data_IF_413298383104
#
_entry.id   IF_413298383104
#
_cell.length_a   1.000
_cell.length_b   1.000
_cell.length_c   1.000
_cell.angle_alpha   90.00
_cell.angle_beta   90.00
_cell.angle_gamma   90.00
#
_symmetry.space_group_name_H-M   'P 1'
#
loop_
_entity.id
_entity.type
_entity.pdbx_description
1 polymer ?
#
# COMPACT_ATOMS: atom_id res chain seq x y z
N UNK A 1 3.10 -13.92 -20.65
CA UNK A 1 3.55 -12.60 -21.07
C UNK A 1 2.96 -11.96 -20.29
N UNK A 2 3.55 -10.19 -20.23
CA UNK A 2 3.54 -9.58 -18.88
C UNK A 2 3.30 -8.07 -19.64
N UNK A 3 2.87 -7.44 -18.79
CA UNK A 3 2.26 -5.76 -19.45
C UNK A 3 3.24 -4.87 -18.19
N UNK A 4 4.37 -4.00 -18.71
CA UNK A 4 4.69 -3.19 -18.26
C UNK A 4 4.44 -1.44 -18.12
N UNK A 5 3.67 -0.92 -17.12
CA UNK A 5 3.10 0.65 -17.63
C UNK A 5 4.31 1.63 -16.45
N UNK A 6 4.29 3.09 -17.00
CA UNK A 6 4.36 4.03 -16.11
C UNK A 6 3.83 5.02 -15.79
N UNK A 7 3.68 5.49 -14.32
CA UNK A 7 2.72 6.41 -13.98
C UNK A 7 3.90 7.71 -13.07
N UNK A 8 3.25 8.68 -13.25
CA UNK A 8 3.92 9.61 -12.03
C UNK A 8 2.76 9.93 -11.14
N UNK A 9 3.24 11.03 -10.20
CA UNK A 9 2.55 11.52 -8.98
C UNK A 9 0.66 11.63 -9.30
N UNK A 10 0.31 11.97 -10.68
CA UNK A 10 -0.81 12.22 -11.47
C UNK A 10 -1.48 11.45 -11.51
N UNK A 11 -0.85 10.34 -12.25
CA UNK A 11 -1.94 9.33 -12.70
C UNK A 11 -1.68 7.84 -12.36
N UNK A 12 -1.14 8.02 -11.03
CA UNK A 12 -0.98 6.75 -10.11
C UNK A 12 -2.31 6.45 -9.80
N UNK A 13 -2.59 7.39 -8.63
CA UNK A 13 -3.74 6.57 -8.11
C UNK A 13 -5.17 6.77 -8.75
N UNK A 14 -5.03 7.19 -9.79
CA UNK A 14 -6.61 6.72 -11.04
C UNK A 14 -6.43 5.35 -11.41
N UNK A 15 -4.88 4.65 -11.81
CA UNK A 15 -4.87 3.68 -11.66
C UNK A 15 -5.16 2.27 -10.69
N UNK A 16 -4.38 2.66 -9.80
CA UNK A 16 -4.27 2.11 -8.36
C UNK A 16 -5.24 1.71 -7.70
N UNK A 17 -6.49 2.68 -8.17
CA UNK A 17 -8.01 2.54 -7.29
C UNK A 17 -8.74 1.92 -8.39
N UNK A 18 -8.31 1.61 -9.38
CA UNK A 18 -9.19 0.82 -10.32
C UNK A 18 -8.66 -0.86 -10.28
N UNK A 19 -7.30 -1.01 -9.82
CA UNK A 19 -6.75 -1.87 -9.59
C UNK A 19 -7.33 -2.72 -8.07
N UNK A 20 -7.41 -1.60 -7.30
CA UNK A 20 -8.09 -2.17 -5.85
C UNK A 20 -9.28 -2.13 -5.78
N UNK A 21 -10.29 -1.54 -7.34
CA UNK A 21 -11.55 -2.31 -6.97
C UNK A 21 -11.80 -3.31 -7.65
N UNK A 22 -10.94 -3.94 -8.75
CA UNK A 22 -11.33 -5.34 -9.33
C UNK A 22 -10.26 -6.23 -8.47
N UNK A 23 -9.60 -6.04 -7.59
CA UNK A 23 -8.84 -7.18 -6.70
C UNK A 23 -9.86 -7.44 -6.05
N UNK A 24 -9.73 -9.01 -6.04
CA UNK A 24 -10.14 -10.29 -5.33
C UNK A 24 -10.13 -11.07 -4.17
N UNK A 25 -8.69 -11.51 -4.04
CA UNK A 25 -8.14 -11.90 -2.97
C UNK A 25 -7.20 -11.25 -1.61
N UNK A 26 -6.68 -10.72 -2.33
CA UNK A 26 -5.59 -9.99 -1.25
C UNK A 26 -4.88 -8.47 -2.15
N UNK A 27 -4.71 -7.62 -1.39
CA UNK A 27 -3.87 -6.52 -1.41
C UNK A 27 -2.89 -6.46 -0.49
N UNK A 28 -1.84 -6.28 -0.79
CA UNK A 28 -0.72 -5.73 0.35
C UNK A 28 -0.63 -4.44 -0.35
N UNK A 29 -0.32 -3.00 0.72
CA UNK A 29 0.04 -2.27 0.52
C UNK A 29 1.54 -1.57 1.36
N UNK A 30 2.64 -1.46 0.71
CA UNK A 30 4.52 -0.77 1.81
C UNK A 30 4.32 0.74 1.56
N UNK A 31 3.89 1.52 2.61
CA UNK A 31 4.67 2.48 2.66
C UNK A 31 5.36 3.38 4.18
N UNK A 32 6.14 3.78 4.29
CA UNK A 32 6.73 3.89 5.62
C UNK A 32 6.16 5.22 6.02
N UNK A 33 5.07 5.67 5.44
CA UNK A 33 4.29 6.58 6.45
C UNK A 33 2.63 6.74 5.72
N UNK A 34 1.70 6.72 6.91
CA UNK A 34 0.36 7.17 6.77
C UNK A 34 0.00 8.19 7.09
N UNK A 35 -0.46 9.17 6.15
CA UNK A 35 -1.33 10.65 6.52
C UNK A 35 -2.91 10.42 6.41
N UNK A 36 -3.70 11.45 7.62
CA UNK A 36 -4.91 11.25 7.14
C UNK A 36 -5.43 12.15 5.65
N UNK A 37 -4.94 12.72 5.57
CA UNK A 37 -4.67 13.77 4.29
C UNK A 37 -5.41 12.58 2.66
N UNK A 38 -4.30 11.94 2.55
CA UNK A 38 -4.03 10.52 1.85
C UNK A 38 -5.07 9.34 2.27
N UNK A 39 -5.40 9.45 3.46
CA UNK A 39 -5.96 8.50 3.86
C UNK A 39 -7.47 8.48 3.70
N UNK A 40 -8.28 9.49 3.59
CA UNK A 40 -9.18 9.97 3.16
C UNK A 40 -10.03 9.90 1.71
N UNK A 41 -8.69 9.79 0.44
CA UNK A 41 -8.92 9.47 -0.47
C UNK A 41 -8.97 7.72 -0.75
N UNK A 42 -7.85 7.25 0.09
CA UNK A 42 -8.06 5.86 0.14
C UNK A 42 -9.08 4.96 0.79
N UNK A 43 -9.43 5.48 1.67
CA UNK A 43 -10.36 5.21 2.74
C UNK A 43 -11.95 4.36 2.09
N UNK A 44 -12.14 5.00 0.68
CA UNK A 44 -13.62 4.29 0.22
C UNK A 44 -13.31 2.83 -0.72
N UNK A 45 -11.99 3.06 -1.28
CA UNK A 45 -11.50 1.72 -1.74
C UNK A 45 -11.03 0.79 -0.68
N UNK A 46 -10.36 1.18 0.32
CA UNK A 46 -9.65 0.20 1.36
C UNK A 46 -11.20 -0.66 1.71
N UNK A 47 -12.02 0.64 2.53
CA UNK A 47 -13.40 -0.38 3.01
C UNK A 47 -14.16 -1.12 1.73
N UNK A 48 -13.81 -1.27 0.84
CA UNK A 48 -14.75 -1.64 -0.08
C UNK A 48 -14.09 -2.81 -0.01
N UNK A 49 -12.71 -2.88 0.11
CA UNK A 49 -11.97 -4.21 -0.30
C UNK A 49 -12.41 -5.02 1.14
N UNK A 50 -12.30 -4.60 2.52
CA UNK A 50 -13.51 -5.47 3.67
C UNK A 50 -14.67 -6.32 3.12
N UNK A 51 -15.28 -5.20 2.40
CA UNK A 51 -16.92 -5.75 2.24
C UNK A 51 -16.84 -6.70 1.60
N UNK A 52 -15.77 -6.46 -0.01
CA UNK A 52 -15.66 -7.92 -0.56
C UNK A 52 -15.24 -8.89 -0.17
N UNK A 53 -14.99 -9.02 1.11
CA UNK A 53 -13.56 -10.46 1.67
C UNK A 53 -12.51 -10.02 1.14
N UNK A 54 -11.53 -9.35 0.74
CA UNK A 54 -10.47 -9.41 -0.26
C UNK A 54 -9.83 -8.83 1.34
N UNK A 55 -8.42 -9.87 1.80
CA UNK A 55 -7.86 -9.75 2.74
C UNK A 55 -6.95 -8.23 2.87
N UNK A 56 -6.69 -7.40 3.20
CA UNK A 56 -5.70 -6.55 3.02
C UNK A 56 -5.09 -6.22 4.19
N UNK A 57 -3.41 -5.84 3.96
CA UNK A 57 -2.40 -5.77 4.39
C UNK A 57 -1.32 -4.71 4.53
N UNK A 58 -0.96 -3.57 5.56
CA UNK A 58 -0.20 -2.20 5.26
C UNK A 58 0.90 -3.03 6.19
N UNK A 59 1.90 -2.47 5.37
CA UNK A 59 3.24 -2.71 5.98
C UNK A 59 3.57 -0.68 6.24
N UNK A 60 3.79 -0.41 7.42
CA UNK A 60 4.18 1.30 7.78
C UNK A 60 5.05 0.79 8.90
N UNK A 61 6.24 2.56 8.82
CA UNK A 61 6.81 2.40 9.86
C UNK A 61 6.12 2.50 10.96
N UNK A 62 6.31 2.09 12.25
CA UNK A 62 6.10 2.38 13.79
C UNK A 62 6.35 3.75 13.65
N UNK A 63 4.91 4.31 14.50
CA UNK A 63 4.41 5.89 14.66
C UNK A 63 5.69 6.48 15.34
N UNK A 64 6.13 5.60 16.46
CA UNK A 64 7.16 6.41 17.55
C UNK A 64 8.78 6.22 17.14
N UNK A 65 8.90 5.73 15.49
CA UNK A 65 9.95 6.33 15.11
C UNK A 65 9.71 7.56 14.06
N UNK A 66 8.59 8.29 14.55
CA UNK A 66 8.20 10.03 13.84
C UNK A 66 8.02 11.03 15.13
N UNK A 67 8.35 12.09 14.45
CA UNK A 67 8.25 13.31 15.49
C UNK A 67 6.90 13.81 15.84
N UNK A 68 6.35 13.87 17.05
CA UNK A 68 5.51 14.20 18.05
C UNK A 68 4.21 14.29 16.98
N UNK A 69 3.83 15.23 16.26
CA UNK A 69 2.65 15.69 15.54
C UNK A 69 2.63 14.87 14.01
N UNK A 70 3.48 13.78 13.93
CA UNK A 70 3.30 12.76 12.80
C UNK A 70 3.07 11.98 13.58
N UNK A 71 3.45 11.17 14.34
CA UNK A 71 2.80 10.18 15.59
C UNK A 71 1.29 9.67 16.03
N UNK A 72 0.72 11.29 16.77
CA UNK A 72 -0.23 10.89 16.59
C UNK A 72 -1.49 10.26 15.49
N UNK A 73 -1.44 11.31 14.01
CA UNK A 73 -1.87 11.13 13.39
C UNK A 73 -1.57 9.67 12.69
N UNK A 74 -0.26 9.42 12.71
CA UNK A 74 -0.51 8.04 11.63
C UNK A 74 -1.10 7.19 12.83
N UNK A 75 -1.05 7.01 14.20
CA UNK A 75 -1.58 6.06 15.06
C UNK A 75 -2.62 6.00 14.87
N UNK A 76 -3.62 7.26 14.79
CA UNK A 76 -5.23 7.00 14.64
C UNK A 76 -5.47 6.80 13.54
N UNK A 77 -4.38 6.97 12.41
CA UNK A 77 -5.02 6.19 11.36
C UNK A 77 -4.55 4.69 11.16
N UNK A 78 -3.68 4.56 11.81
CA UNK A 78 -3.25 2.90 11.78
C UNK A 78 -4.55 1.91 12.90
N UNK A 79 -4.97 2.82 14.03
CA UNK A 79 -6.02 2.06 14.69
C UNK A 79 -7.21 1.55 13.78
N UNK A 80 -7.55 3.24 12.90
CA UNK A 80 -9.05 2.69 12.84
C UNK A 80 -8.63 1.81 10.75
N UNK A 81 -7.41 1.24 10.49
CA UNK A 81 -7.10 0.27 9.58
C UNK A 81 -7.60 -0.72 10.54
N UNK A 82 -6.92 -1.03 11.52
CA UNK A 82 -7.16 -2.52 12.10
C UNK A 82 -8.84 -2.19 12.45
N UNK A 83 -9.01 -1.20 13.22
CA UNK A 83 -10.61 -1.27 13.24
C UNK A 83 -11.68 -2.05 12.54
N UNK A 84 -10.94 -1.63 10.99
CA UNK A 84 -12.09 -2.26 9.73
C UNK A 84 -11.24 -3.70 9.55
N UNK A 85 -10.49 -4.46 10.15
CA UNK A 85 -10.05 -5.63 9.60
C UNK A 85 -8.86 -5.86 8.84
N UNK A 86 -8.24 -4.50 8.49
CA UNK A 86 -6.94 -4.83 7.88
C UNK A 86 -6.27 -5.03 8.79
N UNK A 87 -4.93 -5.94 8.09
CA UNK A 87 -4.03 -5.83 9.49
C UNK A 87 -2.64 -4.96 8.89
N UNK A 88 -2.23 -4.69 9.90
CA UNK A 88 -1.46 -3.60 10.01
C UNK A 88 -0.31 -4.08 10.89
N UNK A 89 1.04 -3.81 9.75
CA UNK A 89 2.48 -4.51 10.78
C UNK A 89 3.76 -2.85 10.38
N UNK A 90 3.49 -2.73 11.83
CA UNK A 90 4.56 -2.14 12.33
C UNK A 90 6.17 -2.53 12.08
N UNK A 91 7.19 -1.71 11.36
CA UNK A 91 8.68 -1.78 10.92
C UNK A 91 9.41 -1.12 11.85
N UNK A 92 10.18 -0.97 12.65
CA UNK A 92 10.90 -0.45 13.46
C UNK A 92 11.82 0.10 11.98
N UNK A 93 12.79 0.93 12.43
CA UNK A 93 13.95 1.52 11.47
C UNK A 93 13.74 2.21 10.23
N UNK A 94 14.68 1.88 9.59
CA UNK A 94 14.99 2.59 8.17
C UNK A 94 13.96 1.84 6.92
N UNK A 95 12.95 1.84 7.33
CA UNK A 95 12.11 0.38 5.97
C UNK A 95 11.49 1.84 5.45
N UNK A 96 12.19 2.04 4.00
CA UNK A 96 11.37 2.83 3.08
C UNK A 96 10.79 2.37 1.85
N UNK A 97 10.70 0.87 1.73
CA UNK A 97 10.36 0.86 0.42
C UNK A 97 8.69 0.94 0.40
N UNK A 98 8.44 1.31 -1.37
CA UNK A 98 7.11 1.89 -1.54
C UNK A 98 6.39 1.01 -2.84
N UNK A 99 5.39 0.22 -2.26
CA UNK A 99 4.78 -0.98 -3.22
C UNK A 99 3.49 -1.61 -2.77
N UNK A 100 3.06 -2.14 -4.25
CA UNK A 100 2.06 -2.88 -3.23
C UNK A 100 1.94 -4.25 -4.63
N UNK A 101 1.19 -5.23 -3.98
CA UNK A 101 0.96 -6.32 -4.40
C UNK A 101 -0.35 -6.29 -4.41
N UNK A 102 -1.26 -6.63 -5.51
CA UNK A 102 -2.49 -7.01 -5.40
C UNK A 102 -2.76 -8.41 -6.30
N UNK A 103 -3.85 -9.36 -5.36
CA UNK A 103 -3.91 -10.96 -6.11
C UNK A 103 -2.52 -11.68 -6.77
N UNK A 104 -1.54 -11.33 -6.48
CA UNK A 104 -0.39 -12.09 -6.53
C UNK A 104 0.11 -11.81 -7.63
N UNK A 105 -0.84 -10.93 -8.36
CA UNK A 105 -0.45 -10.66 -10.08
C UNK A 105 -0.33 -9.56 -11.08
N UNK A 106 -0.60 -8.43 -9.93
CA UNK A 106 -0.18 -6.92 -10.58
C UNK A 106 0.42 -6.30 -8.94
N UNK A 107 2.15 -5.90 -9.55
CA UNK A 107 3.16 -5.46 -8.63
C UNK A 107 3.01 -3.81 -9.16
N UNK A 108 2.70 -2.88 -8.20
CA UNK A 108 3.21 -1.54 -8.00
C UNK A 108 4.65 -1.17 -7.31
N UNK A 109 5.63 -0.53 -7.61
CA UNK A 109 6.53 -0.47 -7.36
C UNK A 109 7.20 1.46 -8.01
N UNK A 110 7.73 2.11 -6.68
CA UNK A 110 8.66 3.05 -6.85
C UNK A 110 8.54 4.06 -6.16
N UNK A 111 9.01 5.40 -6.34
CA UNK A 111 9.47 6.54 -5.51
C UNK A 111 8.09 7.07 -4.52
N UNK A 112 6.94 6.91 -4.99
CA UNK A 112 6.14 7.43 -4.19
C UNK A 112 5.43 6.56 -2.75
N UNK A 113 5.33 7.53 -1.91
CA UNK A 113 4.37 6.99 -0.67
C UNK A 113 3.05 6.80 -0.71
N UNK A 114 3.03 5.66 -1.07
CA UNK A 114 1.17 6.05 -1.55
C UNK A 114 0.09 6.47 -0.65
N UNK A 115 0.31 6.20 0.72
CA UNK A 115 -0.18 6.21 1.87
C UNK A 115 0.07 7.81 2.51
N UNK A 116 0.61 8.32 1.68
CA UNK A 116 1.43 9.71 2.21
C UNK A 116 1.56 10.79 1.06
N UNK A 117 1.57 10.18 -0.09
CA UNK A 117 2.38 11.42 -1.03
C UNK A 117 1.07 12.66 -0.67
N UNK A 118 1.67 13.61 -1.30
CA UNK A 118 1.24 14.81 -1.19
C UNK A 118 1.28 15.88 -2.54
N UNK A 119 2.99 16.85 -2.33
CA UNK A 119 3.06 17.64 -3.45
C UNK A 119 4.47 17.13 -4.16
N UNK A 120 5.13 15.51 -3.95
CA UNK A 120 6.48 15.28 -4.79
C UNK A 120 6.25 14.86 -6.14
N UNK A 121 7.14 15.17 -6.62
CA UNK A 121 7.17 14.39 -8.62
C UNK A 121 7.66 12.99 -8.09
N UNK A 122 6.62 11.94 -8.52
CA UNK A 122 7.60 10.37 -8.22
C UNK A 122 7.33 9.38 -9.80
N UNK A 123 7.74 8.79 -9.40
CA UNK A 123 7.43 7.15 -10.60
C UNK A 123 6.72 6.20 -9.54
N UNK A 124 5.86 5.43 -10.86
CA UNK A 124 5.35 4.18 -10.46
C UNK A 124 5.43 3.43 -11.52
N UNK A 125 5.58 2.19 -11.42
CA UNK A 125 5.88 1.21 -12.03
C UNK A 125 4.74 0.03 -11.82
N UNK A 126 3.57 0.02 -13.05
CA UNK A 126 2.82 -1.35 -12.94
C UNK A 126 3.47 -2.54 -13.97
N UNK A 127 3.07 -3.71 -13.11
CA UNK A 127 3.60 -4.47 -14.27
C UNK A 127 2.76 -5.54 -13.56
N UNK A 128 1.79 -6.41 -13.98
CA UNK A 128 0.98 -7.03 -14.37
C UNK A 128 1.60 -8.38 -15.21
N UNK A 129 1.04 -9.80 -14.72
CA UNK A 129 1.54 -11.04 -14.97
C UNK A 129 3.20 -11.33 -15.04
N UNK A 130 3.29 -12.00 -15.26
CA UNK A 130 4.71 -12.70 -15.53
C UNK A 130 5.35 -13.06 -14.30
N UNK A 131 4.74 -13.42 -12.96
CA UNK A 131 5.12 -13.52 -11.54
C UNK A 131 5.91 -12.26 -10.98
N UNK A 132 6.11 -11.20 -11.40
CA UNK A 132 6.66 -10.51 -10.54
C UNK A 132 6.52 -10.06 -9.48
N UNK A 133 5.11 -10.34 -9.26
CA UNK A 133 4.51 -10.06 -7.76
C UNK A 133 4.22 -11.41 -7.07
N UNK A 134 4.33 -12.31 -7.49
CA UNK A 134 5.06 -13.65 -6.65
C UNK A 134 6.27 -13.30 -6.12
N UNK A 135 7.24 -13.37 -7.61
CA UNK A 135 8.34 -12.82 -6.85
C UNK A 135 8.91 -12.19 -5.96
N UNK A 136 8.26 -11.13 -6.11
CA UNK A 136 8.61 -10.03 -4.66
C UNK A 136 7.82 -10.52 -3.30
N UNK A 137 6.86 -10.56 -3.59
CA UNK A 137 6.36 -11.30 -2.70
C UNK A 137 7.26 -12.40 -1.64
N UNK A 138 7.91 -13.34 -2.38
CA UNK A 138 9.04 -14.16 -1.90
C UNK A 138 10.11 -13.66 -1.31
N UNK A 139 10.26 -12.61 -2.13
CA UNK A 139 11.60 -12.14 -1.97
C UNK A 139 11.40 -10.98 -0.55
N UNK A 140 10.13 -10.62 -0.40
CA UNK A 140 10.04 -10.02 0.91
C UNK A 140 9.15 -11.00 2.31
N UNK A 141 9.42 -12.67 1.92
CA UNK A 141 8.90 -13.76 2.51
C UNK A 141 7.62 -13.18 3.36
N UNK A 142 6.90 -12.43 2.64
CA UNK A 142 5.79 -11.94 3.54
C UNK A 142 4.85 -13.62 3.17
N UNK A 143 4.89 -14.37 3.25
CA UNK A 143 4.54 -16.22 3.72
C UNK A 143 4.39 -16.19 5.39
N UNK A 144 5.55 -15.79 5.68
CA UNK A 144 5.65 -16.07 7.00
C UNK A 144 5.33 -14.94 8.42
N UNK A 145 4.44 -14.23 7.64
CA UNK A 145 3.93 -13.24 8.23
C UNK A 145 2.28 -13.43 7.49
N UNK A 146 2.00 -13.48 6.64
CA UNK A 146 0.43 -13.90 6.18
C UNK A 146 0.01 -14.96 6.18
#
# INVERSE_FOLDING_TARGET
MYKSDLFDEKTFYKAFLADLGASQTEVIIESPFVTSKRMKTLWPSLRGLIQRGVKAYIVTRDPQDHTERYEEQSEAEIQALEATGIQVWLCRGNHHRKLAIIDREILWEGSLNILSQMKSREIMRRLEGGGFAEDLFHFLRYKKYL
#
